data_IF_657546666288
#
_entry.id   IF_657546666288
#
_cell.length_a   1.000
_cell.length_b   1.000
_cell.length_c   1.000
_cell.angle_alpha   90.00
_cell.angle_beta   90.00
_cell.angle_gamma   90.00
#
_symmetry.space_group_name_H-M   'P 1'
#
loop_
_entity.id
_entity.type
_entity.pdbx_description
1 polymer ?
#
# COMPACT_ATOMS: atom_id res chain seq x y z
N UNK A 1 6.75 26.45 6.34
CA UNK A 1 5.15 27.05 6.30
C UNK A 1 4.20 25.88 6.54
N UNK A 2 3.00 26.63 6.43
CA UNK A 2 2.09 24.81 6.63
C UNK A 2 1.44 25.20 5.78
N UNK A 3 1.24 23.84 5.65
CA UNK A 3 0.55 22.51 5.02
C UNK A 3 -0.70 23.43 4.70
N UNK A 4 -0.94 23.24 3.36
CA UNK A 4 -2.67 24.10 2.96
C UNK A 4 -3.46 23.46 3.10
N UNK A 5 -3.73 22.64 3.81
CA UNK A 5 -5.40 22.12 3.94
C UNK A 5 -5.78 22.07 5.39
N UNK A 6 -7.19 22.11 5.75
CA UNK A 6 -7.72 22.27 6.84
C UNK A 6 -8.44 21.09 7.65
N UNK A 7 -8.17 21.15 8.70
CA UNK A 7 -8.79 19.83 9.81
C UNK A 7 -10.15 19.44 9.53
N UNK A 8 -11.21 20.32 8.98
CA UNK A 8 -12.51 20.38 8.32
C UNK A 8 -12.67 19.97 7.28
N UNK A 9 -11.56 19.75 6.27
CA UNK A 9 -11.32 19.46 5.02
C UNK A 9 -10.81 17.65 5.27
N UNK A 10 -9.89 17.61 6.51
CA UNK A 10 -9.39 16.28 6.54
C UNK A 10 -10.66 15.14 7.22
N UNK A 11 -11.45 15.63 8.04
CA UNK A 11 -12.79 15.04 8.28
C UNK A 11 -13.62 15.07 7.35
N UNK A 12 -13.96 15.67 6.48
CA UNK A 12 -14.69 15.63 5.17
C UNK A 12 -14.05 14.50 4.45
N UNK A 13 -12.67 14.18 4.12
CA UNK A 13 -12.38 13.09 3.21
C UNK A 13 -12.06 12.11 3.59
N UNK A 14 -11.67 11.52 5.31
CA UNK A 14 -11.82 10.69 6.03
C UNK A 14 -13.09 10.00 5.62
N UNK A 15 -14.01 10.63 5.96
CA UNK A 15 -15.78 10.39 5.45
C UNK A 15 -16.20 9.95 4.38
N UNK A 16 -15.10 10.56 3.13
CA UNK A 16 -16.05 10.15 1.54
C UNK A 16 -15.14 8.60 1.56
N UNK A 17 -13.68 8.74 1.59
CA UNK A 17 -12.88 7.26 1.75
C UNK A 17 -14.10 6.33 2.34
N UNK A 18 -14.41 6.29 3.88
CA UNK A 18 -15.24 5.38 4.55
C UNK A 18 -16.54 5.21 3.98
N UNK A 19 -17.31 5.86 3.48
CA UNK A 19 -18.38 6.09 2.55
C UNK A 19 -17.88 5.28 0.81
N UNK A 20 -17.03 5.27 0.19
CA UNK A 20 -16.38 4.19 -0.60
C UNK A 20 -16.38 3.16 -0.32
N UNK A 21 -15.89 2.87 0.77
CA UNK A 21 -15.60 1.73 1.49
C UNK A 21 -16.53 0.81 1.39
N UNK A 22 -17.91 1.68 1.81
CA UNK A 22 -19.73 0.98 2.09
C UNK A 22 -20.39 0.96 1.00
N UNK A 23 -19.89 1.69 -0.67
CA UNK A 23 -20.68 1.58 -1.48
C UNK A 23 -21.73 2.70 -1.48
N UNK A 24 -21.29 3.48 -0.50
CA UNK A 24 -22.04 4.89 -0.26
C UNK A 24 -21.73 6.06 -0.90
N UNK A 25 -21.10 6.73 -1.62
CA UNK A 25 -20.11 7.50 -1.64
C UNK A 25 -20.78 8.22 -3.20
N UNK A 26 -21.69 7.45 -3.95
CA UNK A 26 -22.38 8.05 -4.67
C UNK A 26 -21.31 8.34 -6.29
N UNK A 27 -19.90 8.30 -6.06
CA UNK A 27 -19.41 8.35 -6.86
C UNK A 27 -17.97 8.20 -6.70
N UNK A 28 -17.18 7.98 -8.19
CA UNK A 28 -15.68 7.72 -7.88
C UNK A 28 -14.80 8.15 -7.10
N UNK A 29 -14.37 7.81 -6.04
CA UNK A 29 -13.44 8.42 -5.13
C UNK A 29 -11.64 8.53 -6.10
N UNK A 30 -11.31 10.13 -6.30
CA UNK A 30 -10.52 10.39 -7.02
C UNK A 30 -9.45 11.46 -5.84
N UNK A 31 -8.04 10.45 -5.94
CA UNK A 31 -7.27 11.58 -5.16
C UNK A 31 -6.76 12.81 -6.18
N UNK A 32 -6.44 13.54 -6.40
CA UNK A 32 -5.63 14.59 -7.01
C UNK A 32 -4.55 15.71 -6.54
N UNK A 33 -3.25 14.94 -6.39
CA UNK A 33 -2.09 15.93 -6.10
C UNK A 33 -1.33 16.64 -6.76
N UNK A 34 -1.73 18.18 -6.47
CA UNK A 34 -0.82 19.20 -8.23
C UNK A 34 0.66 19.39 -6.76
N UNK A 35 1.47 18.88 -7.90
CA UNK A 35 2.95 19.66 -7.06
C UNK A 35 3.23 21.21 -7.28
N UNK A 36 4.05 21.80 -7.55
CA UNK A 36 4.85 22.97 -6.82
C UNK A 36 3.82 24.21 -6.91
N UNK A 37 2.39 23.59 -6.39
CA UNK A 37 1.35 24.76 -6.49
C UNK A 37 1.71 25.63 -5.46
N UNK A 38 2.51 25.38 -4.54
CA UNK A 38 2.68 26.47 -3.76
C UNK A 38 4.66 26.64 -3.37
N UNK A 39 4.77 28.00 -3.33
CA UNK A 39 6.47 28.40 -2.73
C UNK A 39 7.11 27.31 -1.48
N UNK A 40 8.13 26.45 -1.05
CA UNK A 40 8.20 26.15 -0.43
C UNK A 40 9.27 26.94 0.62
N UNK A 41 9.15 27.08 1.98
CA UNK A 41 10.51 27.45 2.91
C UNK A 41 11.59 27.22 2.30
N UNK A 42 13.03 27.80 2.90
CA UNK A 42 14.23 27.19 2.76
C UNK A 42 14.06 25.61 3.05
N UNK A 43 14.88 25.02 2.07
CA UNK A 43 15.35 23.49 1.58
C UNK A 43 15.90 23.00 3.08
N UNK A 44 15.26 22.20 3.76
CA UNK A 44 15.90 21.14 4.89
C UNK A 44 17.51 20.54 4.52
N UNK A 45 18.02 19.99 5.32
CA UNK A 45 19.72 19.63 5.27
C UNK A 45 19.10 17.91 4.91
N UNK A 46 18.43 17.62 5.60
CA UNK A 46 18.13 15.71 5.29
C UNK A 46 17.26 16.34 4.04
N UNK A 47 17.92 14.52 3.94
CA UNK A 47 17.21 14.28 2.02
C UNK A 47 15.77 14.44 2.14
N UNK A 48 14.92 14.01 1.13
CA UNK A 48 13.49 13.03 1.30
C UNK A 48 13.93 12.08 1.68
N UNK A 49 12.60 11.19 2.14
CA UNK A 49 13.14 10.09 2.64
C UNK A 49 12.60 8.99 0.97
N UNK A 50 13.49 8.67 0.95
CA UNK A 50 13.35 7.48 -0.50
C UNK A 50 14.41 6.07 -0.33
N UNK A 51 14.05 5.26 -1.19
CA UNK A 51 14.42 4.00 -1.28
C UNK A 51 15.58 4.16 -0.89
N UNK A 52 16.32 5.06 -2.26
CA UNK A 52 18.21 5.28 -2.16
C UNK A 52 18.43 6.06 -1.28
N UNK A 53 18.01 6.20 0.11
CA UNK A 53 18.74 6.51 1.43
C UNK A 53 18.33 6.07 2.48
N UNK A 54 17.16 4.83 2.60
CA UNK A 54 16.05 4.27 3.87
C UNK A 54 17.78 3.70 4.57
N UNK A 55 18.47 3.56 4.30
CA UNK A 55 19.61 2.98 4.84
C UNK A 55 20.90 4.22 5.74
N UNK A 56 20.31 5.62 5.22
CA UNK A 56 21.19 6.50 6.11
C UNK A 56 20.49 7.04 7.25
N UNK A 57 21.21 6.41 8.46
CA UNK A 57 21.09 6.52 9.74
C UNK A 57 21.51 7.70 10.33
N UNK A 58 22.39 8.66 9.72
CA UNK A 58 22.96 9.65 10.16
C UNK A 58 22.08 10.87 10.44
N UNK A 59 20.78 10.62 10.17
CA UNK A 59 19.75 11.55 9.68
C UNK A 59 18.72 11.22 11.21
N UNK A 60 18.44 12.34 11.93
CA UNK A 60 17.54 11.90 12.89
C UNK A 60 15.98 11.86 12.69
N UNK A 61 14.82 10.77 13.44
CA UNK A 61 14.05 11.33 12.85
C UNK A 61 13.26 12.78 12.66
N UNK A 62 13.23 13.06 13.86
CA UNK A 62 12.79 14.58 13.50
C UNK A 62 13.37 15.60 12.36
N UNK A 63 14.57 15.24 11.66
CA UNK A 63 15.33 16.25 10.57
C UNK A 63 14.44 15.40 9.24
N UNK A 64 14.37 13.89 9.23
CA UNK A 64 13.49 13.50 8.28
C UNK A 64 12.05 14.29 7.72
N UNK A 65 11.29 14.03 9.33
CA UNK A 65 10.01 14.42 9.55
C UNK A 65 9.48 15.85 9.23
N UNK A 66 11.18 16.65 9.16
CA UNK A 66 10.77 18.23 8.94
C UNK A 66 11.01 17.99 7.18
N UNK A 67 12.01 16.98 6.49
CA UNK A 67 12.14 17.28 5.22
C UNK A 67 11.05 16.91 4.52
N UNK A 68 10.31 15.75 4.92
CA UNK A 68 8.98 15.60 4.25
C UNK A 68 8.18 16.32 4.44
N UNK A 69 7.65 17.11 5.39
CA UNK A 69 6.64 18.27 5.41
C UNK A 69 7.06 19.45 4.70
N UNK A 70 8.63 19.49 4.15
CA UNK A 70 8.92 20.88 3.84
C UNK A 70 8.84 20.46 1.95
N UNK A 71 8.79 18.99 1.49
CA UNK A 71 8.00 18.52 0.10
C UNK A 71 6.77 18.58 0.31
N UNK A 72 5.92 18.52 1.00
CA UNK A 72 4.46 18.42 1.50
C UNK A 72 4.29 20.26 0.95
N UNK A 73 4.76 20.95 1.95
CA UNK A 73 4.23 22.35 1.33
C UNK A 73 3.63 23.01 0.50
N UNK A 74 4.48 22.49 -0.72
CA UNK A 74 4.52 22.63 -1.99
C UNK A 74 2.82 22.34 -2.68
N UNK A 75 2.43 21.40 -2.09
CA UNK A 75 1.15 20.37 -2.40
C UNK A 75 -0.39 21.23 -2.68
N UNK A 76 -0.72 21.23 -3.34
CA UNK A 76 -2.75 21.28 -2.91
C UNK A 76 -3.15 20.23 -3.35
N UNK A 77 -4.03 19.81 -2.49
CA UNK A 77 -4.71 18.60 -2.70
C UNK A 77 -6.50 18.79 -3.34
N UNK A 78 -6.49 18.34 -3.97
CA UNK A 78 -7.87 18.14 -4.95
C UNK A 78 -8.75 16.90 -4.87
N UNK A 79 -10.31 17.16 -4.82
CA UNK A 79 -10.79 16.30 -5.08
C UNK A 79 -10.70 15.28 -3.77
N UNK A 80 -11.01 13.85 -3.35
CA UNK A 80 -10.42 13.27 -2.37
C UNK A 80 -8.89 13.28 -1.51
N UNK A 81 -7.95 14.16 -2.13
CA UNK A 81 -6.68 14.12 -2.10
C UNK A 81 -6.70 14.10 -0.39
N UNK A 82 -5.06 14.37 0.20
CA UNK A 82 -4.83 14.89 1.64
C UNK A 82 -3.32 14.60 1.84
N UNK A 83 -3.06 15.45 2.73
CA UNK A 83 -1.22 15.49 2.97
C UNK A 83 -0.88 13.84 3.51
N UNK A 84 -0.11 13.02 2.47
CA UNK A 84 0.31 11.90 3.28
C UNK A 84 2.01 11.54 3.18
N UNK A 85 2.24 10.89 4.14
CA UNK A 85 3.95 10.81 4.29
C UNK A 85 3.42 9.42 4.08
N UNK A 86 4.19 8.54 2.73
CA UNK A 86 4.39 6.90 2.46
C UNK A 86 5.92 6.45 2.68
N UNK A 87 5.65 5.45 3.88
CA UNK A 87 6.88 4.47 4.19
C UNK A 87 6.83 3.72 3.15
N UNK A 88 6.52 3.03 2.49
CA UNK A 88 6.56 2.20 1.29
C UNK A 88 8.18 2.31 0.60
N UNK A 89 8.69 3.25 0.86
CA UNK A 89 9.69 3.69 0.54
C UNK A 89 10.91 2.31 1.53
N UNK A 90 10.61 2.22 2.49
CA UNK A 90 11.47 1.45 3.36
C UNK A 90 11.53 -0.10 2.30
N UNK A 91 10.60 -0.35 1.23
CA UNK A 91 10.42 -1.87 0.26
C UNK A 91 9.54 -2.18 0.40
N UNK A 92 8.84 -3.14 -0.46
CA UNK A 92 7.71 -4.38 -0.10
C UNK A 92 8.86 -5.16 0.77
N UNK A 93 7.42 -5.09 1.66
CA UNK A 93 7.74 -6.92 2.66
C UNK A 93 8.56 -6.53 3.69
N UNK A 94 8.60 -5.08 4.16
CA UNK A 94 9.96 -4.89 4.80
C UNK A 94 9.84 -5.70 6.15
N UNK A 95 8.79 -6.53 6.67
CA UNK A 95 8.58 -7.24 7.52
C UNK A 95 9.55 -8.31 7.16
N UNK A 96 10.41 -8.88 6.24
CA UNK A 96 10.80 -9.75 6.16
C UNK A 96 12.16 -9.36 6.66
N UNK A 97 12.45 -7.65 6.45
CA UNK A 97 13.65 -7.35 6.92
C UNK A 97 13.96 -7.29 8.83
N UNK A 98 12.75 -7.07 9.33
CA UNK A 98 12.41 -7.37 10.95
C UNK A 98 12.67 -8.44 11.22
N UNK A 99 12.17 -9.66 10.51
CA UNK A 99 12.51 -11.18 11.01
C UNK A 99 13.49 -11.39 10.83
N UNK A 100 14.48 -11.07 10.17
CA UNK A 100 15.92 -11.33 9.85
C UNK A 100 17.10 -11.44 8.44
N UNK A 101 15.94 -11.12 7.26
CA UNK A 101 16.37 -10.96 5.76
C UNK A 101 17.57 -8.83 6.10
N UNK A 102 17.99 -9.57 5.13
CA UNK A 102 19.37 -8.31 4.96
C UNK A 102 18.56 -7.02 3.79
N UNK A 103 18.33 -6.27 4.29
CA UNK A 103 18.22 -5.41 3.51
C UNK A 103 19.02 -4.60 2.67
N UNK A 104 19.00 -4.68 1.19
CA UNK A 104 20.24 -3.78 0.78
C UNK A 104 19.44 -3.03 -0.37
N UNK A 105 19.94 -1.89 -0.44
CA UNK A 105 19.52 -0.42 -1.11
C UNK A 105 20.53 0.17 -2.21
N UNK A 106 21.66 -0.81 -2.45
CA UNK A 106 22.74 -0.22 -3.14
C UNK A 106 22.41 -0.30 -4.90
N UNK A 107 21.46 -0.76 -5.20
CA UNK A 107 20.73 -0.50 -6.63
C UNK A 107 20.02 0.52 -6.59
N UNK A 108 20.05 1.86 -5.36
CA UNK A 108 18.33 2.59 -5.89
C UNK A 108 17.14 2.16 -5.76
N UNK A 109 17.59 0.56 -5.02
CA UNK A 109 15.60 0.12 -4.82
C UNK A 109 16.10 -1.06 -3.68
N UNK A 110 15.13 -0.63 -2.71
CA UNK A 110 15.35 -1.60 -1.49
C UNK A 110 15.37 -3.24 -2.15
N UNK A 111 16.16 -3.95 -1.74
CA UNK A 111 15.76 -5.50 -1.67
C UNK A 111 16.54 -6.27 -0.86
N UNK A 112 15.23 -7.71 -0.25
CA UNK A 112 15.34 -8.50 0.69
C UNK A 112 16.49 -9.76 -0.01
N UNK A 113 17.24 -10.00 0.75
CA UNK A 113 18.29 -10.93 0.81
C UNK A 113 18.11 -12.38 2.24
N UNK A 114 17.91 -13.47 1.22
CA UNK A 114 17.73 -14.66 2.55
C UNK A 114 18.74 -14.34 3.77
N UNK A 115 17.84 -14.71 4.76
CA UNK A 115 19.03 -15.21 6.38
C UNK A 115 18.99 -16.84 6.52
N UNK A 116 18.20 -17.78 5.83
CA UNK A 116 18.44 -19.29 6.14
C UNK A 116 17.64 -19.67 5.37
N UNK A 117 18.25 -20.56 3.83
CA UNK A 117 17.73 -21.39 2.63
C UNK A 117 17.18 -22.66 3.02
N UNK A 118 17.66 -23.16 3.89
CA UNK A 118 16.72 -24.67 4.71
C UNK A 118 15.76 -24.16 5.47
N UNK A 119 14.40 -24.58 4.57
CA UNK A 119 13.25 -23.73 5.27
C UNK A 119 12.87 -24.89 6.45
N UNK A 120 13.53 -25.97 6.42
CA UNK A 120 13.06 -26.86 7.92
C UNK A 120 14.40 -26.26 9.10
N UNK A 121 15.23 -25.38 8.98
CA UNK A 121 15.80 -24.60 9.78
C UNK A 121 15.29 -23.20 10.24
N UNK A 122 14.74 -22.14 8.99
CA UNK A 122 14.17 -21.10 9.26
C UNK A 122 12.75 -20.99 9.85
N UNK A 123 13.33 -20.37 11.03
CA UNK A 123 12.19 -19.88 11.82
C UNK A 123 11.70 -18.48 11.74
N UNK A 124 10.62 -17.84 11.62
CA UNK A 124 10.09 -16.33 11.49
C UNK A 124 9.61 -15.97 12.88
N UNK A 125 9.99 -14.89 13.39
CA UNK A 125 9.54 -13.73 14.65
C UNK A 125 9.90 -12.58 13.99
N UNK A 126 8.74 -11.67 14.60
CA UNK A 126 9.11 -10.06 14.70
C UNK A 126 9.94 -9.96 15.94
N UNK A 127 11.06 -8.96 15.68
CA UNK A 127 11.60 -8.55 16.32
C UNK A 127 11.64 -6.92 16.59
N UNK A 128 10.94 -6.89 17.43
CA UNK A 128 9.99 -5.24 17.43
C UNK A 128 11.66 -3.99 17.89
N UNK A 129 12.63 -4.69 18.18
CA UNK A 129 14.02 -4.11 18.73
C UNK A 129 14.67 -3.95 17.61
N UNK A 130 14.53 -4.92 16.09
CA UNK A 130 15.23 -4.67 15.05
C UNK A 130 15.37 -3.26 14.67
N UNK A 131 16.84 -2.63 14.02
CA UNK A 131 17.16 -1.63 13.57
C UNK A 131 16.23 -0.77 13.11
N UNK A 132 15.17 -1.68 12.05
CA UNK A 132 14.45 -1.35 11.01
C UNK A 132 12.94 -1.24 11.18
N UNK A 133 12.27 -2.07 12.19
CA UNK A 133 11.62 -1.99 13.22
C UNK A 133 11.57 -0.73 13.75
N UNK A 134 12.39 -0.20 14.46
CA UNK A 134 12.53 0.62 15.36
C UNK A 134 13.24 2.26 14.49
N UNK A 135 14.29 2.35 13.33
CA UNK A 135 13.75 3.28 12.36
C UNK A 135 12.71 3.88 12.37
N UNK A 136 12.09 2.58 11.06
CA UNK A 136 10.58 3.27 10.94
C UNK A 136 9.39 3.65 11.86
N UNK A 137 9.51 3.02 13.34
CA UNK A 137 8.16 3.59 14.50
C UNK A 137 9.06 4.61 15.00
N UNK A 138 10.75 5.10 14.83
CA UNK A 138 10.74 6.57 15.89
C UNK A 138 10.35 7.42 14.55
N UNK A 139 10.48 6.97 13.23
CA UNK A 139 10.08 8.03 12.47
C UNK A 139 8.73 8.32 11.98
N UNK A 140 7.58 7.55 12.73
CA UNK A 140 6.52 7.56 12.73
C UNK A 140 6.03 8.08 13.95
N UNK A 141 6.86 8.02 15.12
CA UNK A 141 6.49 8.62 16.51
C UNK A 141 6.66 9.78 16.46
N UNK A 142 8.28 10.52 16.14
CA UNK A 142 8.68 12.28 15.57
C UNK A 142 7.35 12.75 14.50
N UNK A 143 6.73 12.13 13.69
CA UNK A 143 5.43 12.58 12.79
C UNK A 143 4.50 12.65 12.95
N UNK A 144 3.49 11.53 13.81
CA UNK A 144 2.58 11.60 15.07
C UNK A 144 2.44 12.96 15.29
N UNK A 145 3.98 13.11 16.59
CA UNK A 145 4.08 14.30 17.39
C UNK A 145 3.88 15.48 16.61
N UNK A 146 4.99 15.59 15.81
CA UNK A 146 4.90 16.59 14.87
C UNK A 146 3.53 17.27 14.03
N UNK A 147 3.19 16.65 13.96
CA UNK A 147 1.83 16.91 12.80
C UNK A 147 0.41 16.64 13.15
N UNK A 148 0.39 15.80 14.16
CA UNK A 148 -0.81 15.75 14.95
C UNK A 148 -2.59 15.48 14.07
N UNK A 149 -1.83 14.75 13.47
CA UNK A 149 -3.04 14.28 12.43
C UNK A 149 -2.59 15.39 11.21
N UNK A 150 -2.42 16.29 10.72
CA UNK A 150 -2.53 17.22 9.38
C UNK A 150 -1.91 16.79 8.63
N UNK A 151 -1.01 15.32 8.80
CA UNK A 151 -0.28 15.08 7.91
C UNK A 151 -0.50 13.60 8.27
N UNK A 152 -0.79 12.74 7.24
CA UNK A 152 -1.13 10.81 7.50
C UNK A 152 0.37 10.27 7.22
N UNK A 153 0.12 9.54 7.92
CA UNK A 153 1.41 8.20 7.91
C UNK A 153 0.86 7.44 7.82
N UNK A 154 1.59 6.67 6.36
CA UNK A 154 1.10 4.97 6.11
C UNK A 154 1.70 4.15 6.54
N UNK A 155 0.90 2.97 7.06
CA UNK A 155 1.62 1.93 7.59
C UNK A 155 2.25 1.43 6.86
N UNK A 156 3.69 1.14 7.11
CA UNK A 156 4.42 0.45 5.93
C UNK A 156 4.65 -1.27 5.41
N UNK A 157 4.77 -0.91 4.06
CA UNK A 157 4.61 -2.19 3.46
C UNK A 157 5.05 -3.77 4.02
N UNK A 158 4.59 -4.12 5.07
CA UNK A 158 4.84 -5.56 5.55
C UNK A 158 5.17 -6.47 4.63
N UNK A 159 4.20 -6.65 3.25
CA UNK A 159 4.53 -7.50 2.52
C UNK A 159 2.98 -8.88 2.66
N UNK A 160 3.34 -9.68 1.57
CA UNK A 160 2.55 -10.91 1.65
C UNK A 160 2.71 -11.90 2.59
N UNK A 161 2.29 -12.49 2.69
CA UNK A 161 2.74 -14.20 3.91
C UNK A 161 3.98 -14.82 3.21
N UNK A 162 3.97 -14.99 1.98
CA UNK A 162 4.55 -16.32 1.03
C UNK A 162 5.68 -15.32 0.66
N UNK A 163 5.47 -14.01 0.32
CA UNK A 163 6.42 -12.98 -0.35
C UNK A 163 7.35 -12.86 1.16
N UNK A 164 7.03 -12.83 1.95
CA UNK A 164 7.87 -12.66 3.05
C UNK A 164 8.61 -13.84 3.23
N UNK A 165 8.49 -14.93 3.63
CA UNK A 165 9.18 -15.88 3.39
C UNK A 165 10.01 -16.43 2.35
N UNK A 166 9.56 -16.13 1.04
CA UNK A 166 10.51 -16.35 0.08
C UNK A 166 11.48 -15.21 0.34
N UNK A 167 11.04 -14.05 0.90
CA UNK A 167 12.51 -12.76 1.51
C UNK A 167 13.75 -13.74 2.43
N UNK A 168 12.79 -14.61 3.26
CA UNK A 168 13.80 -15.18 4.45
C UNK A 168 14.99 -15.96 3.74
N UNK A 169 14.01 -16.87 2.69
CA UNK A 169 14.79 -18.20 2.13
C UNK A 169 15.33 -18.25 1.38
N UNK A 170 14.65 -17.29 0.19
CA UNK A 170 14.66 -17.67 -1.52
C UNK A 170 13.49 -18.19 -2.13
N UNK A 171 13.19 -17.31 -3.30
CA UNK A 171 12.30 -17.53 -3.60
C UNK A 171 12.01 -18.87 -4.64
N UNK A 172 13.32 -19.22 -5.15
CA UNK A 172 13.60 -20.41 -5.64
C UNK A 172 13.08 -22.28 -4.56
N UNK A 173 13.99 -21.72 -3.24
CA UNK A 173 13.35 -22.63 -2.14
C UNK A 173 12.23 -22.71 -2.05
N UNK A 174 11.94 -21.54 -1.54
CA UNK A 174 10.23 -21.48 -1.45
C UNK A 174 9.35 -22.52 -2.32
N UNK A 175 9.45 -22.24 -3.35
CA UNK A 175 8.80 -23.18 -5.02
C UNK A 175 9.06 -24.67 -4.52
N UNK A 176 10.47 -24.77 -4.54
CA UNK A 176 10.66 -26.10 -4.17
C UNK A 176 9.72 -26.88 -3.05
N UNK A 177 10.14 -26.15 -1.67
CA UNK A 177 9.55 -26.92 -0.20
C UNK A 177 8.36 -26.67 -0.47
N UNK A 178 7.37 -26.27 -1.65
CA UNK A 178 5.61 -26.26 -1.46
C UNK A 178 5.51 -27.58 -1.95
N UNK A 179 6.48 -28.66 -2.90
CA UNK A 179 6.56 -30.02 -3.36
C UNK A 179 7.23 -30.97 -2.90
N UNK A 180 8.48 -30.56 -1.97
CA UNK A 180 9.39 -31.23 -1.53
C UNK A 180 9.08 -31.06 -0.08
N UNK A 181 8.89 -29.98 0.76
CA UNK A 181 8.55 -30.01 2.39
C UNK A 181 7.31 -29.15 2.69
N UNK A 182 5.98 -29.38 2.17
CA UNK A 182 4.84 -28.94 2.58
C UNK A 182 4.44 -28.26 4.02
N UNK A 183 4.39 -29.51 4.80
CA UNK A 183 4.46 -29.53 5.72
C UNK A 183 5.25 -28.31 6.71
N UNK A 184 6.45 -28.48 6.26
CA UNK A 184 7.25 -26.82 6.46
C UNK A 184 7.13 -25.38 6.35
N UNK A 185 6.10 -25.72 5.01
CA UNK A 185 5.82 -24.28 4.50
C UNK A 185 4.86 -24.07 5.49
N UNK A 186 3.52 -24.82 5.35
CA UNK A 186 2.65 -24.69 6.54
C UNK A 186 3.05 -23.66 7.83
N UNK A 187 4.15 -24.83 8.48
CA UNK A 187 4.91 -24.04 9.58
C UNK A 187 5.36 -22.71 9.45
N UNK A 188 5.99 -22.27 8.24
CA UNK A 188 6.37 -21.05 7.96
C UNK A 188 5.30 -19.97 8.11
N UNK A 189 4.22 -20.43 7.31
CA UNK A 189 2.81 -19.40 6.70
C UNK A 189 2.38 -19.17 8.39
N UNK A 190 2.32 -20.00 9.40
CA UNK A 190 1.59 -20.01 10.36
C UNK A 190 2.78 -18.84 11.73
N UNK A 191 4.17 -19.14 11.41
CA UNK A 191 5.02 -18.00 12.20
C UNK A 191 5.01 -16.70 11.33
N UNK A 192 5.12 -16.76 10.16
CA UNK A 192 5.12 -15.49 9.17
C UNK A 192 3.51 -14.51 9.26
N UNK A 193 2.76 -15.18 9.73
CA UNK A 193 1.05 -14.61 9.74
C UNK A 193 1.53 -14.22 11.21
N UNK A 194 2.00 -14.54 12.78
CA UNK A 194 1.96 -14.04 13.59
C UNK A 194 3.08 -13.05 13.83
N UNK A 195 3.99 -13.17 12.94
CA UNK A 195 4.67 -11.74 13.16
C UNK A 195 4.42 -10.63 12.26
N UNK A 196 3.76 -11.16 11.32
CA UNK A 196 2.39 -9.97 10.40
C UNK A 196 1.89 -9.24 11.44
N UNK A 197 1.16 -10.22 12.20
CA UNK A 197 -0.05 -9.49 13.45
C UNK A 197 0.69 -8.73 14.44
N UNK A 198 2.22 -9.02 14.91
CA UNK A 198 2.81 -8.85 15.70
C UNK A 198 3.06 -7.20 15.44
N UNK A 199 3.24 -7.73 13.87
CA UNK A 199 3.93 -6.08 13.70
C UNK A 199 3.08 -4.90 13.33
N UNK A 200 2.41 -5.29 12.80
CA UNK A 200 0.82 -4.63 12.16
C UNK A 200 0.34 -3.86 13.40
N UNK A 201 0.29 -5.06 14.60
CA UNK A 201 -0.48 -3.89 16.05
C UNK A 201 0.47 -3.31 16.75
N UNK A 202 1.78 -3.18 16.43
CA UNK A 202 2.82 -2.19 16.66
C UNK A 202 2.55 -0.81 16.50
N UNK A 203 2.69 -1.05 15.18
CA UNK A 203 2.80 -0.01 14.30
C UNK A 203 1.09 0.81 14.20
N UNK A 204 0.03 0.10 14.19
CA UNK A 204 -0.96 0.44 14.64
C UNK A 204 -1.35 1.71 15.56
N UNK A 205 -0.63 0.93 16.55
CA UNK A 205 -0.54 1.45 17.51
C UNK A 205 0.02 2.82 18.46
N UNK A 206 0.82 3.15 17.23
CA UNK A 206 1.72 4.46 17.62
C UNK A 206 0.68 4.93 16.07
N UNK A 207 0.81 5.00 14.95
CA UNK A 207 -0.54 5.52 13.90
C UNK A 207 -1.74 6.36 14.46
N UNK A 208 -2.20 5.19 15.41
CA UNK A 208 -3.78 5.72 16.21
C UNK A 208 -3.84 7.00 16.14
N UNK A 209 -3.04 7.85 16.95
CA UNK A 209 -3.25 9.00 17.23
C UNK A 209 -4.05 10.13 15.99
N UNK A 210 -3.45 9.69 15.05
CA UNK A 210 -3.90 10.49 13.77
C UNK A 210 -5.51 10.28 12.96
N UNK A 211 -6.14 9.28 13.51
CA UNK A 211 -7.16 8.96 13.73
C UNK A 211 -8.01 8.15 12.68
N UNK A 212 -6.90 8.05 12.09
CA UNK A 212 -7.21 6.95 10.76
C UNK A 212 -6.21 6.40 10.11
N UNK A 213 -6.52 5.37 9.09
CA UNK A 213 -5.45 4.43 9.03
C UNK A 213 -5.19 4.43 7.20
N UNK A 214 -4.30 3.71 6.86
CA UNK A 214 -3.72 4.05 5.32
C UNK A 214 -2.50 3.18 4.86
N UNK A 215 -2.43 2.53 3.92
CA UNK A 215 -1.18 1.68 3.63
C UNK A 215 -0.77 3.04 2.08
N UNK A 216 0.26 2.34 1.32
CA UNK A 216 0.68 2.64 0.14
C UNK A 216 -0.39 2.38 -0.99
N UNK A 217 -1.43 2.51 -0.72
CA UNK A 217 -2.99 2.35 -1.67
C UNK A 217 -3.49 3.75 -1.59
N UNK A 218 -2.93 4.69 -0.55
CA UNK A 218 -3.83 5.90 0.30
C UNK A 218 -5.28 5.79 0.15
N UNK A 219 -6.13 5.12 0.43
CA UNK A 219 -7.21 4.77 0.59
C UNK A 219 -7.30 5.17 2.69
N UNK A 220 -8.04 5.86 2.72
CA UNK A 220 -8.11 6.24 4.28
C UNK A 220 -8.97 5.47 4.61
N UNK A 221 -9.04 4.84 6.16
CA UNK A 221 -9.99 4.10 6.76
C UNK A 221 -10.03 4.43 8.35
N UNK A 222 -11.54 4.96 8.67
CA UNK A 222 -11.77 5.23 10.24
C UNK A 222 -10.83 3.88 11.06
N UNK A 223 -11.35 2.61 10.25
CA UNK A 223 -11.00 1.48 11.00
C UNK A 223 -9.61 0.93 10.73
N UNK A 224 -9.42 -0.31 10.59
CA UNK A 224 -7.87 -1.47 10.37
C UNK A 224 -7.87 -1.39 8.70
N UNK A 225 -7.02 -1.43 7.88
CA UNK A 225 -6.82 -1.37 7.17
C UNK A 225 -5.37 -1.97 6.07
N UNK A 226 -5.82 -2.54 4.99
CA UNK A 226 -4.45 -2.76 4.84
C UNK A 226 -4.62 -3.54 2.77
N UNK A 227 -3.36 -3.58 2.46
CA UNK A 227 -3.66 -4.54 1.00
C UNK A 227 -2.23 -5.24 1.00
N UNK A 228 -3.41 -6.78 1.05
CA UNK A 228 -2.68 -8.37 1.31
C UNK A 228 -2.24 -7.89 -0.26
N UNK A 229 -1.18 -9.01 -0.18
CA UNK A 229 -0.72 -9.43 -1.73
C UNK A 229 0.23 -10.65 -1.27
N UNK A 230 0.28 -11.36 -2.55
CA UNK A 230 1.36 -12.53 -2.96
C UNK A 230 1.85 -12.75 -4.09
N UNK A 231 2.73 -11.44 -4.50
CA UNK A 231 3.46 -12.09 -5.91
C UNK A 231 4.05 -12.91 -6.04
N UNK A 232 4.53 -14.07 -4.74
CA UNK A 232 4.38 -15.37 -5.19
C UNK A 232 3.52 -16.15 -6.12
N UNK A 233 2.47 -15.92 -6.23
CA UNK A 233 1.51 -16.42 -6.53
C UNK A 233 2.00 -16.18 -7.92
N UNK A 234 2.42 -15.53 -8.59
CA UNK A 234 2.41 -15.22 -9.87
C UNK A 234 3.23 -16.86 -10.52
N UNK A 235 3.33 -18.04 -9.60
CA UNK A 235 4.76 -19.07 -10.39
C UNK A 235 4.02 -20.33 -9.52
N UNK A 236 2.54 -20.32 -9.19
CA UNK A 236 2.17 -21.34 -8.38
C UNK A 236 0.38 -21.86 -8.95
N UNK A 237 0.28 -22.88 -9.24
CA UNK A 237 -0.76 -22.97 -10.11
C UNK A 237 -2.23 -22.88 -8.84
N UNK A 238 -3.24 -22.88 -9.41
CA UNK A 238 -4.60 -22.65 -8.47
C UNK A 238 -4.54 -23.60 -7.48
N UNK A 239 -4.13 -25.13 -7.31
CA UNK A 239 -4.30 -25.75 -6.45
C UNK A 239 -3.59 -25.49 -4.89
N UNK A 240 -2.06 -25.13 -5.58
CA UNK A 240 -1.25 -24.19 -4.41
C UNK A 240 -1.59 -22.93 -4.16
N UNK A 241 -2.34 -22.16 -4.86
CA UNK A 241 -2.55 -21.15 -4.22
C UNK A 241 -4.18 -21.61 -3.12
N UNK A 242 -4.83 -22.18 -3.49
CA UNK A 242 -5.87 -22.46 -2.20
C UNK A 242 -5.48 -23.41 -1.04
N UNK A 243 -4.11 -24.04 -1.25
CA UNK A 243 -3.41 -24.55 -0.13
C UNK A 243 -2.93 -23.22 0.96
N UNK A 244 -2.06 -22.54 -0.13
CA UNK A 244 -0.69 -21.98 0.70
C UNK A 244 -1.13 -20.77 0.92
N UNK A 245 -1.94 -19.55 0.18
CA UNK A 245 -2.34 -18.45 0.35
C UNK A 245 -3.64 -18.25 0.35
N UNK A 246 -4.75 -18.88 0.02
CA UNK A 246 -6.11 -18.59 -0.14
C UNK A 246 -7.00 -18.46 1.66
N UNK A 247 -5.92 -19.73 2.29
CA UNK A 247 -6.39 -19.35 3.65
C UNK A 247 -6.44 -18.20 4.39
N UNK A 248 -4.66 -17.77 4.79
CA UNK A 248 -4.03 -16.75 4.98
C UNK A 248 -4.91 -15.73 4.79
N UNK A 249 -5.86 -15.14 3.65
CA UNK A 249 -6.27 -14.27 2.96
C UNK A 249 -7.52 -13.99 3.49
N UNK A 250 -8.43 -15.31 3.63
CA UNK A 250 -9.20 -15.12 4.52
C UNK A 250 -9.27 -14.72 5.84
N UNK A 251 -8.13 -15.25 6.35
CA UNK A 251 -8.02 -14.72 8.03
C UNK A 251 -7.77 -13.23 8.20
N UNK A 252 -6.83 -12.86 6.88
CA UNK A 252 -6.57 -11.38 7.04
C UNK A 252 -7.93 -10.61 6.51
N UNK A 253 -8.33 -10.84 5.69
CA UNK A 253 -9.50 -10.29 5.28
C UNK A 253 -10.52 -10.05 6.51
N UNK A 254 -11.12 -11.53 7.44
CA UNK A 254 -11.93 -11.22 8.71
C UNK A 254 -11.35 -10.07 9.84
N UNK A 255 -10.21 -10.01 9.66
CA UNK A 255 -9.29 -9.37 11.09
C UNK A 255 -9.06 -7.60 10.87
N UNK A 256 -8.95 -7.23 9.29
CA UNK A 256 -9.06 -5.97 9.14
C UNK A 256 -10.70 -5.62 8.09
N UNK A 257 -10.95 -4.06 8.67
CA UNK A 257 -12.22 -3.79 8.43
C UNK A 257 -12.05 -3.62 6.99
N UNK A 258 -11.07 -2.68 5.97
CA UNK A 258 -10.42 -2.31 4.50
C UNK A 258 -9.47 -3.20 4.07
N UNK A 259 -9.89 -3.97 3.21
CA UNK A 259 -9.12 -4.67 2.64
C UNK A 259 -9.11 -4.60 1.02
N UNK A 260 -7.86 -4.55 0.29
CA UNK A 260 -7.39 -4.27 -1.23
C UNK A 260 -6.27 -5.03 -0.96
N UNK A 261 -6.79 -6.21 -2.76
CA UNK A 261 -6.06 -7.35 -2.54
C UNK A 261 -5.10 -6.57 -3.88
N UNK A 262 -3.43 -6.57 -3.81
CA UNK A 262 -3.04 -6.44 -4.72
C UNK A 262 -3.06 -7.86 -5.92
N UNK A 263 -3.60 -7.70 -6.69
CA UNK A 263 -2.95 -8.40 -8.22
C UNK A 263 -2.48 -7.62 -8.91
N UNK A 264 -1.16 -8.59 -9.15
CA UNK A 264 0.25 -8.13 -10.07
C UNK A 264 0.65 -8.83 -11.02
N UNK A 265 0.42 -8.40 -12.04
CA UNK A 265 0.81 -9.61 -13.34
C UNK A 265 -0.13 -10.38 -13.72
N UNK A 266 -0.50 -10.72 -15.03
CA UNK A 266 -1.43 -11.24 -16.02
C UNK A 266 -1.37 -12.84 -15.54
N UNK A 267 -0.21 -13.44 -14.73
CA UNK A 267 -0.61 -14.68 -14.55
C UNK A 267 -1.19 -15.13 -13.33
N UNK A 268 -1.55 -13.73 -12.44
CA UNK A 268 -2.38 -14.13 -11.15
C UNK A 268 -4.01 -14.36 -11.53
N UNK A 269 -4.01 -14.04 -12.68
CA UNK A 269 -5.76 -13.71 -13.08
C UNK A 269 -6.49 -15.22 -12.80
N UNK A 270 -5.14 -16.18 -13.59
CA UNK A 270 -5.80 -17.46 -12.81
C UNK A 270 -6.13 -17.80 -11.47
N UNK A 271 -6.05 -16.94 -10.39
CA UNK A 271 -6.67 -17.29 -9.04
C UNK A 271 -7.50 -16.02 -8.52
N UNK A 272 -8.13 -14.84 -9.73
CA UNK A 272 -9.40 -13.79 -9.53
C UNK A 272 -10.71 -14.44 -9.08
N UNK A 273 -10.71 -15.58 -9.27
CA UNK A 273 -12.17 -16.22 -8.93
C UNK A 273 -12.11 -16.59 -7.35
N UNK A 274 -10.73 -17.42 -7.09
CA UNK A 274 -10.76 -17.69 -5.83
C UNK A 274 -10.52 -16.23 -4.55
N UNK A 275 -10.12 -15.15 -5.11
CA UNK A 275 -9.87 -14.24 -4.60
C UNK A 275 -11.54 -13.33 -4.82
N UNK A 276 -12.12 -13.08 -5.50
CA UNK A 276 -13.70 -13.01 -5.48
C UNK A 276 -14.69 -13.67 -4.62
N UNK A 277 -14.10 -14.91 -4.24
CA UNK A 277 -14.94 -15.70 -3.09
C UNK A 277 -14.88 -14.98 -1.83
N UNK A 278 -13.66 -14.51 -1.58
CA UNK A 278 -13.75 -13.88 -0.07
C UNK A 278 -14.89 -12.87 0.42
N UNK A 279 -15.42 -12.93 1.05
CA UNK A 279 -16.52 -12.69 1.67
C UNK A 279 -16.59 -11.53 2.17
N UNK A 280 -15.11 -11.04 2.68
CA UNK A 280 -14.85 -9.89 3.10
C UNK A 280 -13.69 -8.99 2.50
N UNK A 281 -13.14 -9.44 1.40
CA UNK A 281 -12.18 -9.00 0.76
C UNK A 281 -13.32 -7.72 -0.19
N UNK A 282 -12.88 -6.26 -0.20
CA UNK A 282 -13.35 -5.23 -0.28
C UNK A 282 -13.33 -4.72 -2.01
N UNK A 283 -12.06 -4.47 -2.14
CA UNK A 283 -11.58 -4.25 -3.91
C UNK A 283 -10.63 -5.50 -3.89
N UNK A 284 -10.22 -4.96 -5.48
CA UNK A 284 -9.30 -5.52 -6.19
C UNK A 284 -7.93 -4.27 -6.75
N UNK A 285 -7.12 -4.30 -6.53
CA UNK A 285 -6.23 -3.40 -7.40
C UNK A 285 -5.87 -4.53 -8.12
N UNK A 286 -5.36 -3.91 -9.48
CA UNK A 286 -5.07 -4.87 -10.80
C UNK A 286 -4.01 -3.84 -11.39
N UNK A 287 -2.87 -4.87 -11.45
CA UNK A 287 -1.66 -4.16 -12.15
C UNK A 287 -1.20 -4.86 -13.06
N UNK A 288 -1.35 -4.95 -14.48
CA UNK A 288 -1.23 -5.71 -15.68
C UNK A 288 0.29 -6.34 -15.60
N UNK A 289 1.31 -5.73 -14.95
CA UNK A 289 2.66 -5.85 -15.08
C UNK A 289 3.69 -5.40 -16.34
N UNK A 290 4.79 -5.49 -16.54
CA UNK A 290 5.59 -4.75 -17.35
C UNK A 290 5.85 -4.82 -18.56
N UNK A 291 4.84 -4.11 -19.56
CA UNK A 291 5.16 -4.47 -21.11
C UNK A 291 4.06 -4.56 -21.24
N UNK A 292 2.87 -4.77 -20.85
CA UNK A 292 1.41 -4.88 -20.53
C UNK A 292 0.48 -4.00 -21.09
N UNK A 293 -0.28 -4.33 -22.43
CA UNK A 293 -1.36 -2.80 -22.03
C UNK A 293 -1.99 -2.22 -21.18
N UNK A 294 -1.99 -1.31 -21.25
CA UNK A 294 -2.49 -0.20 -20.28
C UNK A 294 -4.10 -0.51 -19.37
N UNK A 295 -4.26 0.15 -18.07
CA UNK A 295 -5.16 -0.32 -17.61
C UNK A 295 -6.84 -0.21 -18.43
N UNK A 296 -6.76 0.36 -19.20
CA UNK A 296 -8.18 0.52 -20.06
C UNK A 296 -8.60 -0.57 -21.14
N UNK A 297 -7.25 -1.21 -21.15
CA UNK A 297 -7.38 -3.02 -21.93
C UNK A 297 -8.11 -3.83 -21.35
N UNK A 298 -8.33 -3.60 -20.21
CA UNK A 298 -8.60 -4.65 -19.15
C UNK A 298 -9.92 -4.40 -18.85
N UNK A 299 -11.20 -4.68 -19.37
CA UNK A 299 -12.53 -4.40 -19.28
C UNK A 299 -12.90 -5.25 -18.24
N UNK A 300 -12.96 -6.71 -18.98
CA UNK A 300 -13.40 -8.15 -18.33
C UNK A 300 -12.70 -8.40 -16.96
N UNK A 301 -11.65 -8.10 -17.10
CA UNK A 301 -11.63 -7.76 -15.48
C UNK A 301 -12.44 -7.31 -14.28
N UNK A 302 -12.50 -5.85 -14.71
CA UNK A 302 -13.19 -5.37 -14.20
C UNK A 302 -14.51 -5.02 -14.57
N UNK A 303 -15.01 -6.29 -15.17
CA UNK A 303 -16.80 -6.20 -14.80
C UNK A 303 -16.78 -7.51 -14.30
N UNK A 304 -15.84 -8.27 -14.33
CA UNK A 304 -15.84 -9.70 -13.36
C UNK A 304 -15.69 -8.79 -11.40
N UNK A 305 -14.98 -8.16 -11.67
CA UNK A 305 -14.78 -7.62 -9.82
C UNK A 305 -15.95 -7.10 -9.68
N UNK A 306 -16.52 -5.79 -10.30
CA UNK A 306 -17.60 -5.57 -9.86
C UNK A 306 -19.32 -6.20 -9.59
N UNK A 307 -18.92 -7.22 -10.86
CA UNK A 307 -20.11 -8.46 -10.86
C UNK A 307 -20.24 -8.75 -9.39
N UNK A 308 -18.90 -9.50 -8.61
CA UNK A 308 -18.72 -10.01 -7.56
C UNK A 308 -19.15 -8.78 -6.04
N UNK A 309 -19.40 -7.67 -6.36
CA UNK A 309 -19.79 -6.39 -5.84
C UNK A 309 -18.80 -5.82 -4.80
N UNK A 310 -17.42 -6.39 -5.34
CA UNK A 310 -16.22 -5.11 -5.01
C UNK A 310 -15.99 -4.14 -5.35
N UNK A 311 -14.64 -3.51 -5.21
CA UNK A 311 -14.68 -1.89 -5.39
C UNK A 311 -13.56 -2.34 -6.79
N UNK A 312 -12.98 -0.87 -7.10
CA UNK A 312 -11.64 -1.50 -7.68
C UNK A 312 -10.52 -0.43 -7.67
N UNK A 313 -9.20 -0.40 -7.51
CA UNK A 313 -8.81 0.07 -7.11
C UNK A 313 -7.95 0.40 -9.28
N UNK A 314 -8.07 1.64 -9.80
CA UNK A 314 -6.85 1.62 -10.98
C UNK A 314 -5.88 1.87 -10.71
N UNK A 315 -4.54 1.37 -10.84
CA UNK A 315 -3.21 2.08 -11.02
C UNK A 315 -2.93 2.81 -12.41
N UNK A 316 -2.78 3.89 -12.90
CA UNK A 316 -2.21 4.43 -14.36
C UNK A 316 -1.62 6.43 -13.92
N UNK A 317 -0.98 6.20 -14.51
CA UNK A 317 -0.20 7.92 -14.79
C UNK A 317 -1.76 8.24 -14.96
N UNK A 318 -1.94 8.81 -13.93
CA UNK A 318 -3.30 9.97 -13.56
C UNK A 318 -3.57 10.77 -15.13
N UNK A 319 -2.60 11.56 -15.91
CA UNK A 319 -2.33 11.86 -17.46
C UNK A 319 -2.79 10.84 -18.40
N UNK A 320 -2.62 9.57 -18.70
CA UNK A 320 -3.66 8.86 -19.49
C UNK A 320 -4.84 8.92 -19.19
N UNK A 321 -5.95 9.67 -20.13
CA UNK A 321 -7.17 9.52 -19.89
C UNK A 321 -7.79 8.26 -20.04
N UNK A 322 -6.96 7.18 -19.76
CA UNK A 322 -7.76 5.47 -19.45
C UNK A 322 -8.09 5.03 -18.50
N UNK A 323 -8.16 5.64 -17.65
CA UNK A 323 -8.84 5.35 -16.29
C UNK A 323 -10.32 6.21 -16.56
N UNK A 324 -10.26 7.41 -17.30
CA UNK A 324 -11.90 8.01 -17.60
C UNK A 324 -12.73 7.30 -18.58
N UNK A 325 -12.40 6.67 -19.11
CA UNK A 325 -12.95 5.77 -20.29
C UNK A 325 -13.54 4.45 -19.54
N UNK A 326 -12.76 4.48 -18.47
CA UNK A 326 -13.38 3.60 -17.85
C UNK A 326 -14.53 4.17 -16.58
N UNK A 327 -14.52 4.85 -16.41
CA UNK A 327 -15.67 5.66 -15.06
C UNK A 327 -16.64 5.71 -15.84
N UNK A 328 -17.03 5.58 -16.62
CA UNK A 328 -19.08 5.61 -16.86
C UNK A 328 -19.34 4.32 -17.18
N UNK A 329 -18.75 3.29 -17.01
CA UNK A 329 -19.06 2.29 -16.87
C UNK A 329 -19.38 1.61 -15.61
N UNK A 330 -18.06 1.96 -14.38
CA UNK A 330 -18.01 1.24 -13.52
C UNK A 330 -18.19 1.88 -12.30
N UNK A 331 -18.29 3.39 -12.79
CA UNK A 331 -18.78 4.45 -12.06
C UNK A 331 -18.18 4.62 -10.38
N UNK A 332 -19.32 4.57 -8.85
CA UNK A 332 -18.99 4.44 -7.76
C UNK A 332 -17.99 3.19 -7.10
N UNK A 333 -17.50 2.38 -8.01
CA UNK A 333 -16.89 1.26 -7.42
C UNK A 333 -15.28 2.08 -7.89
N UNK A 334 -14.91 2.69 -8.56
CA UNK A 334 -13.56 3.18 -9.03
C UNK A 334 -12.86 3.67 -7.67
N UNK A 335 -11.75 3.75 -7.59
CA UNK A 335 -10.65 4.87 -7.10
C UNK A 335 -9.62 4.48 -7.85
N UNK A 336 -9.06 6.16 -7.46
CA UNK A 336 -8.33 6.51 -8.78
C UNK A 336 -7.07 7.78 -8.39
N UNK A 337 -5.96 7.69 -8.70
CA UNK A 337 -5.05 8.63 -7.95
C UNK A 337 -4.62 9.25 -9.45
N UNK A 338 -4.43 10.56 -8.68
CA UNK A 338 -3.79 11.79 -10.04
C UNK A 338 -2.70 12.27 -9.09
N UNK A 339 -1.65 12.68 -9.99
CA UNK A 339 -0.40 13.31 -9.55
C UNK A 339 -0.05 13.90 -10.93
N UNK A 340 -0.11 15.00 -10.35
CA UNK A 340 -0.03 16.21 -11.77
C UNK A 340 0.67 17.29 -10.68
N UNK A 341 1.65 18.39 -12.06
CA UNK A 341 2.40 19.55 -11.86
C UNK A 341 0.81 20.54 -11.68
N UNK A 342 1.98 21.62 -11.26
CA UNK A 342 1.21 23.19 -11.28
C UNK A 342 0.53 23.69 -12.69
N UNK A 343 1.14 23.57 -13.96
CA UNK A 343 0.84 23.52 -15.12
C UNK A 343 -0.50 22.40 -15.41
N UNK A 344 -0.31 21.67 -14.87
CA UNK A 344 -1.64 20.44 -15.44
C UNK A 344 -2.96 20.68 -14.42
N UNK A 345 -2.87 21.97 -13.55
CA UNK A 345 -3.98 21.78 -12.45
C UNK A 345 -5.43 22.52 -13.32
N UNK A 346 -5.74 23.28 -14.18
CA UNK A 346 -6.92 23.33 -14.81
C UNK A 346 -7.41 22.21 -15.74
N UNK A 347 -6.44 21.14 -16.07
CA UNK A 347 -7.29 19.94 -16.56
C UNK A 347 -7.76 19.10 -15.40
N UNK A 348 -7.21 18.57 -14.68
CA UNK A 348 -7.07 17.77 -13.59
C UNK A 348 -8.35 18.40 -12.89
N UNK A 349 -8.90 19.86 -12.57
CA UNK A 349 -10.05 20.58 -11.84
C UNK A 349 -11.43 20.48 -13.09
N UNK A 350 -11.04 20.53 -14.52
CA UNK A 350 -12.33 20.06 -15.52
C UNK A 350 -12.44 18.88 -15.46
N UNK A 351 -11.50 17.93 -15.03
CA UNK A 351 -11.36 16.70 -15.08
C UNK A 351 -12.27 15.88 -13.88
N UNK A 352 -12.24 16.61 -12.54
CA UNK A 352 -13.19 16.50 -11.02
C UNK A 352 -14.18 16.52 -11.32
N UNK A 353 -14.61 18.15 -12.02
CA UNK A 353 -16.28 18.46 -12.16
C UNK A 353 -16.56 16.92 -13.11
N UNK A 354 -16.37 17.24 -14.15
CA UNK A 354 -16.80 16.17 -14.75
C UNK A 354 -17.35 15.07 -14.35
N UNK A 355 -16.53 14.54 -13.13
CA UNK A 355 -16.89 13.47 -12.39
C UNK A 355 -17.79 13.84 -10.99
N UNK A 356 -18.55 15.12 -10.74
CA UNK A 356 -19.21 15.47 -9.90
C UNK A 356 -18.55 15.77 -8.32
N UNK A 357 -17.04 15.98 -8.64
CA UNK A 357 -16.17 16.00 -7.58
C UNK A 357 -15.81 17.25 -7.23
N UNK A 358 -16.03 17.96 -6.36
CA UNK A 358 -15.45 19.38 -5.65
C UNK A 358 -13.85 19.39 -5.83
N UNK A 359 -13.29 20.38 -6.81
CA UNK A 359 -11.87 20.31 -6.66
C UNK A 359 -11.37 21.32 -5.39
#
# INVERSE_FOLDING_TARGET
MPIHFTEERMKKVIADHDRWWRGELGRPLVRASITDAYPRGPRPKAPILAQENVHDFSWTPEEIVEALEWELESFEYLGDAYPVVDLACFGPGVLAAMCGATLDNSSGRVWFFPCEKDVTKLHIRYDPENKWARRIKDICRAGIERWKGSIIITMPDLGGILDVIASLCGTEELLYATMDEPEEVHRLILEAEQAWQEAYADFAAILAPQGCMTNWNGILSAGTTYIPQCDFAYMIGPDMFREFVLETLRRDTERIDNTIYHLDGVGQLIHLDMLLSLPKLKAIQWVPGDGKPGPEMWPEVYEKVCAAGKNIMIIGDGRTNSSLELLPKLGEKIYSGIWASSAEREDVVRYLKAMGIEA
#
